data_IF_254561843410
#
_entry.id   IF_254561843410
#
_cell.length_a   1.000
_cell.length_b   1.000
_cell.length_c   1.000
_cell.angle_alpha   90.00
_cell.angle_beta   90.00
_cell.angle_gamma   90.00
#
_symmetry.space_group_name_H-M   'P 1'
#
loop_
_entity.id
_entity.type
_entity.pdbx_description
1 polymer ?
#
# COMPACT_ATOMS: atom_id res chain seq x y z
N UNK A 1 31.46 12.13 -19.13
CA UNK A 1 30.46 11.48 -18.34
C UNK A 1 30.13 11.55 -17.18
N UNK A 2 31.26 11.91 -16.07
CA UNK A 2 31.15 12.55 -14.79
C UNK A 2 30.50 14.09 -14.56
N UNK A 3 30.32 14.53 -15.62
CA UNK A 3 29.58 15.74 -15.72
C UNK A 3 28.00 15.16 -15.47
N UNK A 4 27.43 14.26 -16.05
CA UNK A 4 26.16 13.38 -16.59
C UNK A 4 25.88 12.20 -15.68
N UNK A 5 26.24 12.15 -14.87
CA UNK A 5 25.96 10.28 -14.18
C UNK A 5 26.70 10.75 -12.49
N UNK A 6 26.34 10.35 -11.55
CA UNK A 6 26.35 10.28 -10.13
C UNK A 6 27.28 8.84 -9.96
N UNK A 7 27.32 7.81 -10.89
CA UNK A 7 28.00 6.72 -10.72
C UNK A 7 29.65 6.60 -10.52
N UNK A 8 29.81 5.88 -9.46
CA UNK A 8 31.11 5.67 -9.66
C UNK A 8 31.90 4.90 -10.38
N UNK A 9 31.29 3.82 -10.84
CA UNK A 9 31.10 3.05 -12.22
C UNK A 9 30.45 3.31 -13.02
N UNK A 10 31.07 3.99 -14.43
CA UNK A 10 30.02 4.05 -15.20
C UNK A 10 29.82 3.33 -16.28
N UNK A 11 29.15 2.23 -17.04
CA UNK A 11 28.68 1.39 -17.59
C UNK A 11 29.21 1.62 -19.06
N UNK A 12 29.33 3.00 -19.39
CA UNK A 12 29.79 3.72 -21.16
C UNK A 12 28.67 3.65 -21.80
N UNK A 13 27.77 3.39 -21.48
CA UNK A 13 26.01 3.84 -21.88
C UNK A 13 24.71 4.69 -21.29
N UNK A 14 24.28 5.70 -22.06
CA UNK A 14 23.04 6.24 -21.20
C UNK A 14 22.59 6.30 -22.43
N UNK A 15 21.09 6.33 -21.89
CA UNK A 15 19.87 6.59 -22.75
C UNK A 15 19.13 7.61 -21.86
N UNK A 16 18.13 7.85 -22.96
CA UNK A 16 17.01 9.53 -22.69
C UNK A 16 15.78 8.64 -23.25
N UNK A 17 14.58 8.35 -21.91
CA UNK A 17 13.58 7.74 -22.67
C UNK A 17 11.89 8.92 -22.17
N UNK A 18 10.94 9.09 -22.51
CA UNK A 18 9.99 9.34 -21.79
C UNK A 18 9.24 8.35 -20.75
N UNK A 19 8.90 9.34 -19.72
CA UNK A 19 8.55 8.44 -18.61
C UNK A 19 7.16 7.88 -19.57
N UNK A 20 6.92 6.30 -19.09
CA UNK A 20 5.43 5.72 -19.58
C UNK A 20 4.21 6.39 -18.58
N UNK A 21 3.08 6.48 -19.21
CA UNK A 21 1.96 6.84 -18.75
C UNK A 21 1.83 5.64 -18.20
N UNK A 22 -0.29 5.51 -17.42
CA UNK A 22 -0.15 4.43 -16.60
C UNK A 22 -1.45 3.77 -17.68
N UNK A 23 -1.36 4.21 -18.37
CA UNK A 23 -2.20 3.77 -19.66
C UNK A 23 -1.28 2.21 -20.81
N UNK A 24 -0.19 3.14 -20.44
CA UNK A 24 0.91 2.60 -21.63
C UNK A 24 1.55 1.26 -20.60
N UNK A 25 1.26 1.36 -19.46
CA UNK A 25 2.03 0.41 -18.41
C UNK A 25 0.59 -0.89 -17.87
N UNK A 26 -0.84 -0.78 -18.68
CA UNK A 26 -1.67 -1.52 -18.20
C UNK A 26 -1.05 -3.22 -18.77
N UNK A 27 -1.17 -4.07 -17.53
CA UNK A 27 -1.02 -5.37 -18.25
C UNK A 27 -2.41 -6.21 -19.37
N UNK A 28 -2.15 -6.65 -20.04
CA UNK A 28 -2.91 -7.62 -20.77
C UNK A 28 -3.46 -8.44 -20.36
N UNK A 29 -2.07 -9.06 -19.71
CA UNK A 29 -2.20 -10.56 -18.83
C UNK A 29 -2.77 -10.26 -17.60
N UNK A 30 -3.40 -11.25 -17.14
CA UNK A 30 -4.87 -10.61 -15.62
C UNK A 30 -3.32 -10.58 -14.81
N UNK A 31 -3.17 -9.12 -13.92
CA UNK A 31 -2.44 -9.34 -13.05
C UNK A 31 -3.25 -9.76 -11.47
N UNK A 32 -2.10 -10.31 -10.76
CA UNK A 32 -2.24 -10.63 -9.18
C UNK A 32 -3.21 -9.30 -9.11
N UNK A 33 -4.48 -9.66 -8.27
CA UNK A 33 -5.22 -8.67 -7.73
C UNK A 33 -4.97 -7.95 -6.75
N UNK A 34 -3.57 -7.29 -6.47
CA UNK A 34 -2.56 -6.94 -5.60
C UNK A 34 -2.61 -5.58 -5.90
N UNK A 35 -2.69 -4.38 -5.32
CA UNK A 35 -1.96 -2.99 -4.83
C UNK A 35 -1.59 -2.97 -3.64
N UNK A 36 -0.43 -2.59 -3.98
CA UNK A 36 0.61 -2.00 -3.03
C UNK A 36 0.74 -0.48 -2.87
N UNK A 37 0.27 -0.11 -1.60
CA UNK A 37 0.36 0.98 -1.14
C UNK A 37 1.80 1.63 -0.55
N UNK A 38 2.85 2.48 -0.68
CA UNK A 38 4.37 2.71 -0.18
C UNK A 38 3.43 4.51 0.61
N UNK A 39 3.86 4.16 1.95
CA UNK A 39 3.21 5.32 2.90
C UNK A 39 4.26 5.60 3.20
N UNK A 40 4.91 6.96 2.54
CA UNK A 40 5.94 7.69 3.44
C UNK A 40 7.44 7.28 3.30
N UNK A 41 7.88 5.92 2.54
CA UNK A 41 8.62 5.23 2.33
C UNK A 41 9.98 5.80 1.51
N UNK A 42 10.99 6.66 1.80
CA UNK A 42 11.95 7.40 1.96
C UNK A 42 13.44 6.93 1.35
N UNK A 43 13.57 5.78 1.53
CA UNK A 43 15.02 5.24 1.04
C UNK A 43 14.82 4.39 -0.26
N UNK A 44 15.39 5.32 -1.59
CA UNK A 44 15.83 4.81 -2.28
C UNK A 44 15.68 3.57 -3.30
N UNK A 45 16.78 2.42 -1.91
CA UNK A 45 16.85 1.19 -1.93
C UNK A 45 15.94 0.46 -1.44
N UNK A 46 15.31 0.85 -0.43
CA UNK A 46 13.53 -0.26 -0.29
C UNK A 46 12.53 0.13 -0.99
N UNK A 47 12.31 1.49 -1.51
CA UNK A 47 11.74 1.62 -3.09
C UNK A 47 11.99 1.13 -4.07
N UNK A 48 13.13 0.48 -4.69
CA UNK A 48 13.66 0.11 -5.47
C UNK A 48 13.57 -1.19 -5.47
N UNK A 49 13.44 -2.10 -4.09
CA UNK A 49 13.44 -3.00 -4.10
C UNK A 49 11.77 -3.61 -3.89
N UNK A 50 10.71 -2.67 -2.87
CA UNK A 50 9.74 -2.83 -3.07
C UNK A 50 8.94 -2.74 -4.60
N UNK A 51 9.56 -2.12 -5.18
CA UNK A 51 9.34 -1.93 -7.22
C UNK A 51 9.55 -3.45 -7.51
N UNK A 52 10.72 -3.96 -7.59
CA UNK A 52 11.23 -5.10 -8.02
C UNK A 52 10.28 -6.29 -7.39
N UNK A 53 9.94 -6.52 -6.63
CA UNK A 53 9.22 -7.44 -5.50
C UNK A 53 7.73 -7.10 -6.53
N UNK A 54 7.16 -5.90 -6.81
CA UNK A 54 6.06 -5.77 -7.39
C UNK A 54 5.45 -6.08 -8.41
N UNK A 55 7.03 -6.03 -9.03
CA UNK A 55 6.52 -6.17 -10.81
C UNK A 55 7.19 -7.66 -11.47
N UNK A 56 7.76 -8.37 -10.04
CA UNK A 56 8.32 -10.02 -10.10
C UNK A 56 6.93 -10.81 -9.85
N UNK A 57 6.46 -10.12 -8.53
CA UNK A 57 4.87 -11.04 -8.06
C UNK A 57 3.60 -10.76 -9.08
N UNK A 58 3.56 -9.62 -10.10
CA UNK A 58 2.72 -9.35 -11.09
C UNK A 58 1.69 -8.51 -10.51
N UNK A 59 1.89 -7.69 -9.50
CA UNK A 59 1.14 -6.97 -8.74
C UNK A 59 0.11 -6.35 -10.14
N UNK A 60 -0.95 -5.79 -9.46
CA UNK A 60 -1.93 -4.84 -10.23
C UNK A 60 -1.26 -3.37 -10.93
N UNK A 61 -1.15 -2.54 -9.64
CA UNK A 61 -0.26 -1.57 -9.46
C UNK A 61 0.38 -1.31 -8.34
N UNK A 62 1.34 0.18 -8.38
CA UNK A 62 1.86 0.90 -7.18
C UNK A 62 1.35 2.29 -7.07
N UNK A 63 1.45 2.32 -5.06
CA UNK A 63 0.32 3.54 -5.36
C UNK A 63 0.90 4.01 -4.42
N UNK A 64 1.85 5.18 -4.63
CA UNK A 64 2.69 6.08 -3.66
C UNK A 64 2.35 7.20 -2.86
N UNK A 65 2.09 7.40 -1.80
CA UNK A 65 1.55 8.33 -1.11
C UNK A 65 2.32 9.39 -0.82
N UNK A 66 2.05 10.58 -0.83
CA UNK A 66 2.32 12.03 -0.75
C UNK A 66 3.43 12.00 0.32
N UNK A 67 5.22 12.09 0.18
CA UNK A 67 5.74 11.74 1.16
C UNK A 67 6.84 10.94 0.84
N UNK A 68 6.40 9.63 -0.37
CA UNK A 68 7.31 9.13 -0.43
C UNK A 68 8.77 9.63 -1.11
N UNK A 69 9.77 8.72 -1.89
CA UNK A 69 11.02 9.16 -2.46
C UNK A 69 10.29 9.25 -4.32
N UNK A 70 10.94 10.02 -5.33
CA UNK A 70 10.76 10.28 -6.24
C UNK A 70 10.65 8.89 -6.81
N UNK A 71 10.00 7.87 -7.56
CA UNK A 71 10.17 6.91 -7.91
C UNK A 71 11.07 6.90 -9.37
N UNK A 72 11.01 7.93 -9.78
CA UNK A 72 11.99 8.21 -10.94
C UNK A 72 13.03 8.77 -10.45
N UNK A 73 13.54 8.87 -9.45
CA UNK A 73 15.17 9.68 -9.23
C UNK A 73 16.00 8.60 -9.66
N UNK A 74 17.68 8.73 -9.90
CA UNK A 74 18.35 7.88 -10.65
C UNK A 74 18.87 6.81 -9.59
N UNK A 75 18.54 6.97 -7.86
CA UNK A 75 19.01 5.87 -7.01
C UNK A 75 17.97 4.85 -7.36
N UNK A 76 16.83 4.78 -7.43
CA UNK A 76 15.28 4.49 -7.31
C UNK A 76 15.24 3.51 -8.59
N UNK A 77 15.58 4.39 -9.61
CA UNK A 77 15.51 3.64 -11.24
C UNK A 77 16.80 2.55 -11.73
N UNK A 78 18.12 2.57 -10.31
CA UNK A 78 18.94 1.61 -10.91
C UNK A 78 18.49 0.44 -9.65
N UNK A 79 17.95 0.86 -8.80
CA UNK A 79 17.51 -0.10 -7.51
C UNK A 79 16.73 -1.10 -7.87
N UNK A 80 15.69 -0.05 -8.95
CA UNK A 80 14.48 -0.83 -9.24
C UNK A 80 14.78 -1.70 -10.70
N UNK A 81 15.61 -1.35 -11.18
CA UNK A 81 16.36 -2.54 -12.57
C UNK A 81 15.17 -2.61 -13.49
N UNK A 82 14.43 -1.28 -14.16
CA UNK A 82 13.87 -1.09 -15.22
C UNK A 82 12.70 -1.89 -15.21
N UNK A 83 11.81 -2.49 -13.40
CA UNK A 83 10.75 -2.57 -12.73
C UNK A 83 10.19 -1.58 -13.26
N UNK A 84 9.99 -0.35 -12.95
CA UNK A 84 9.03 0.87 -13.82
C UNK A 84 8.51 0.88 -15.35
N UNK A 85 8.84 -0.29 -15.88
CA UNK A 85 8.27 -0.01 -16.86
C UNK A 85 7.50 -1.73 -17.30
N UNK A 86 7.01 -2.16 -16.20
CA UNK A 86 6.34 -3.41 -16.11
C UNK A 86 5.10 -3.20 -15.65
N UNK A 87 4.51 -2.50 -15.04
CA UNK A 87 3.14 -2.38 -14.37
C UNK A 87 3.01 -0.85 -13.99
N UNK A 88 1.78 -0.66 -14.21
CA UNK A 88 1.14 0.74 -13.40
C UNK A 88 1.71 1.33 -12.30
N UNK A 89 2.17 2.36 -12.00
CA UNK A 89 2.38 3.27 -11.00
C UNK A 89 2.03 4.75 -10.77
N UNK A 90 1.37 5.07 -9.49
CA UNK A 90 1.01 6.07 -9.75
C UNK A 90 2.09 6.87 -8.32
N UNK A 91 2.22 7.79 -8.48
CA UNK A 91 2.93 8.85 -7.65
C UNK A 91 2.39 10.09 -7.36
N UNK A 92 3.08 10.15 -5.99
CA UNK A 92 2.66 11.16 -5.02
C UNK A 92 1.24 12.04 -4.94
N UNK A 93 0.71 10.83 -4.23
CA UNK A 93 -0.97 10.55 -4.62
C UNK A 93 -1.47 11.36 -3.19
N UNK A 94 -1.95 12.38 -2.82
CA UNK A 94 -2.68 13.00 -1.48
C UNK A 94 -3.45 11.68 -1.27
N UNK A 95 -3.70 11.37 0.35
CA UNK A 95 -4.30 10.33 0.59
C UNK A 95 -6.23 10.58 0.58
N UNK A 96 -6.36 11.71 0.69
CA UNK A 96 -7.62 12.10 -0.27
C UNK A 96 -8.28 11.91 -0.86
N UNK A 97 -7.29 11.65 -2.05
CA UNK A 97 -7.85 10.97 -3.88
C UNK A 97 -7.26 9.60 -3.72
N UNK A 98 -7.20 8.76 -2.47
CA UNK A 98 -6.86 7.70 -2.78
C UNK A 98 -8.29 6.49 -2.98
N UNK A 99 -9.58 7.04 -2.87
CA UNK A 99 -10.78 6.29 -3.11
C UNK A 99 -10.69 6.29 -5.15
N UNK A 100 -9.82 6.95 -5.41
CA UNK A 100 -9.89 7.01 -6.83
C UNK A 100 -9.08 5.21 -7.22
N UNK A 101 -8.59 5.13 -6.68
CA UNK A 101 -7.45 3.57 -6.71
C UNK A 101 -7.68 3.00 -6.16
N UNK A 102 -8.62 3.14 -5.00
CA UNK A 102 -8.89 1.67 -3.95
C UNK A 102 -10.66 1.80 -3.61
N UNK A 103 -10.91 0.02 -4.67
CA UNK A 103 -12.44 -0.06 -4.45
C UNK A 103 -13.11 -0.17 -3.00
N UNK A 104 -13.93 0.07 -2.99
CA UNK A 104 -14.60 -0.05 -1.63
C UNK A 104 -14.97 -1.31 -0.99
N UNK A 105 -15.11 -2.21 -2.38
CA UNK A 105 -14.71 -3.79 -1.60
C UNK A 105 -13.58 -4.65 -1.67
N UNK A 106 -12.40 -3.56 -1.56
CA UNK A 106 -10.89 -4.12 -2.04
C UNK A 106 -11.04 -4.70 -0.12
N UNK A 107 -10.03 -5.36 0.12
CA UNK A 107 -9.53 -6.02 0.95
C UNK A 107 -8.08 -5.70 1.36
N UNK A 108 -8.08 -4.85 2.70
CA UNK A 108 -7.01 -3.88 3.45
C UNK A 108 -6.11 -4.47 3.97
N UNK A 109 -5.07 -5.05 4.10
CA UNK A 109 -4.20 -5.44 4.59
C UNK A 109 -2.96 -4.58 5.07
N UNK A 110 -2.51 -3.93 6.58
CA UNK A 110 -1.75 -3.29 7.33
C UNK A 110 -0.38 -4.53 7.50
N UNK A 111 0.81 -3.86 6.86
CA UNK A 111 1.95 -4.54 7.29
C UNK A 111 2.72 -3.71 8.21
N UNK A 112 2.30 -4.56 9.59
CA UNK A 112 2.35 -4.05 10.72
C UNK A 112 3.55 -5.08 11.29
N UNK A 113 4.69 -4.45 12.02
CA UNK A 113 5.25 -4.95 12.76
C UNK A 113 4.55 -5.06 14.41
N UNK A 114 4.54 -6.43 14.99
CA UNK A 114 3.98 -6.80 15.77
C UNK A 114 4.68 -6.18 17.80
N UNK A 115 4.19 -5.26 17.70
CA UNK A 115 4.32 -4.32 18.57
C UNK A 115 3.55 -4.93 19.72
N UNK A 116 3.80 -5.56 20.86
CA UNK A 116 2.51 -5.79 21.76
C UNK A 116 1.99 -4.73 22.33
N UNK A 117 1.36 -4.16 21.39
CA UNK A 117 -0.18 -3.37 22.32
C UNK A 117 -0.46 -4.07 22.97
N UNK A 118 -0.41 -3.68 23.79
CA UNK A 118 -0.94 -4.35 25.44
C UNK A 118 -2.18 -4.97 24.74
N UNK A 119 -1.89 -6.32 25.51
CA UNK A 119 -3.25 -7.58 26.07
C UNK A 119 -3.63 -6.72 26.92
N UNK A 120 -4.52 -5.64 26.41
CA UNK A 120 -5.95 -4.97 27.00
C UNK A 120 -7.01 -6.03 27.64
N UNK A 121 -7.29 -6.25 28.45
CA UNK A 121 -7.94 -7.40 28.60
C UNK A 121 -9.41 -7.23 28.31
N UNK A 122 -9.65 -8.50 27.32
CA UNK A 122 -11.21 -8.41 26.74
C UNK A 122 -11.78 -8.05 27.41
N UNK A 123 -12.10 -6.93 27.86
CA UNK A 123 -13.80 -6.34 28.67
C UNK A 123 -15.07 -6.30 27.80
N UNK A 124 -15.45 -7.50 27.52
CA UNK A 124 -16.85 -7.62 26.93
C UNK A 124 -18.00 -6.59 27.36
N UNK A 125 -17.83 -5.53 26.53
CA UNK A 125 -19.08 -4.69 26.87
C UNK A 125 -19.69 -4.68 25.22
N UNK A 126 -20.67 -5.23 25.17
CA UNK A 126 -21.64 -5.08 23.50
C UNK A 126 -22.07 -3.68 24.05
N UNK A 127 -22.11 -3.07 23.21
CA UNK A 127 -23.00 -1.94 23.17
C UNK A 127 -24.52 -1.87 23.05
N UNK A 128 -25.41 -1.47 24.33
CA UNK A 128 -26.29 -1.41 23.89
C UNK A 128 -26.86 -0.32 22.50
N UNK A 129 -27.24 -0.90 22.06
CA UNK A 129 -28.34 -0.45 20.81
C UNK A 129 -29.28 0.48 21.22
N UNK A 130 -29.23 1.70 21.60
CA UNK A 130 -30.32 2.84 21.84
C UNK A 130 -30.30 3.13 20.46
N UNK A 131 -31.65 2.90 20.20
CA UNK A 131 -32.36 3.36 19.08
C UNK A 131 -32.27 4.63 18.87
N UNK A 132 -32.49 5.68 18.02
CA UNK A 132 -32.47 6.59 17.07
C UNK A 132 -31.76 7.82 17.59
N UNK A 133 -31.06 8.03 16.33
CA UNK A 133 -30.95 9.45 15.93
C UNK A 133 -30.83 9.13 14.16
N UNK A 134 -32.12 10.05 13.51
CA UNK A 134 -31.53 10.11 11.97
C UNK A 134 -30.83 11.30 12.00
N UNK A 135 -29.09 10.70 12.24
CA UNK A 135 -28.39 11.77 11.47
C UNK A 135 -28.12 12.11 9.91
N UNK A 136 -28.40 13.12 9.80
CA UNK A 136 -27.74 13.80 8.52
C UNK A 136 -26.42 12.87 7.64
N UNK A 137 -26.85 12.09 7.22
CA UNK A 137 -25.25 11.43 6.61
C UNK A 137 -24.68 12.55 5.63
N UNK A 138 -23.95 13.26 5.92
CA UNK A 138 -23.55 14.43 5.63
C UNK A 138 -22.32 13.57 4.33
N UNK A 139 -22.47 13.58 2.77
CA UNK A 139 -21.50 13.25 2.26
C UNK A 139 -20.15 14.15 2.64
N UNK A 140 -19.27 12.76 2.67
CA UNK A 140 -18.15 13.00 3.42
C UNK A 140 -17.09 13.51 2.21
N UNK A 141 -17.42 12.71 0.41
CA UNK A 141 -16.65 13.02 -0.61
C UNK A 141 -17.27 13.44 -1.65
N UNK A 142 -16.62 14.51 -2.27
CA UNK A 142 -17.07 15.63 -2.94
C UNK A 142 -15.95 14.63 -4.45
N UNK A 143 -16.79 15.69 -6.08
CA UNK A 143 -16.07 15.53 -6.84
C UNK A 143 -15.68 16.97 -7.28
N UNK A 144 -13.68 17.30 -7.50
CA UNK A 144 -13.05 17.94 -7.95
C UNK A 144 -12.74 17.97 -9.84
N UNK A 145 -13.14 18.96 -9.93
CA UNK A 145 -12.27 19.54 -11.81
C UNK A 145 -10.97 19.59 -11.66
N UNK A 146 -10.10 19.24 -11.90
CA UNK A 146 -8.74 19.38 -12.04
C UNK A 146 -8.21 20.12 -13.30
N UNK A 147 -6.86 20.93 -13.41
CA UNK A 147 -6.40 21.82 -14.32
C UNK A 147 -6.50 20.98 -15.98
N UNK A 148 -6.20 19.72 -15.61
CA UNK A 148 -6.46 19.00 -17.03
C UNK A 148 -8.13 18.66 -17.59
N UNK A 149 -8.84 19.06 -16.80
CA UNK A 149 -10.62 19.11 -16.71
C UNK A 149 -10.44 17.75 -16.53
N UNK A 150 -9.98 16.35 -16.06
CA UNK A 150 -10.87 15.75 -15.24
C UNK A 150 -11.40 15.53 -13.69
N UNK A 151 -11.71 14.48 -13.46
CA UNK A 151 -12.74 14.56 -12.04
C UNK A 151 -12.26 13.75 -11.36
N UNK A 152 -11.96 14.16 -10.30
CA UNK A 152 -11.34 13.42 -8.66
C UNK A 152 -12.32 13.50 -7.82
N UNK A 153 -12.67 12.15 -7.18
CA UNK A 153 -13.04 11.85 -6.17
C UNK A 153 -12.48 12.00 -4.79
N UNK A 154 -12.32 13.26 -3.89
CA UNK A 154 -12.23 13.56 -3.18
C UNK A 154 -12.74 12.96 -1.57
N UNK A 155 -12.09 12.45 -0.39
CA UNK A 155 -12.64 12.22 0.98
C UNK A 155 -11.46 12.95 1.51
N UNK A 156 -12.97 13.72 2.43
CA UNK A 156 -12.13 15.10 3.30
C UNK A 156 -11.61 14.15 4.94
N UNK A 157 -12.27 13.04 4.85
CA UNK A 157 -12.13 12.33 6.84
C UNK A 157 -10.52 12.02 6.42
N UNK A 158 -9.84 11.93 5.72
CA UNK A 158 -8.45 11.81 5.46
C UNK A 158 -7.56 13.20 5.96
N UNK A 159 -7.87 14.72 5.92
CA UNK A 159 -7.78 15.57 6.28
C UNK A 159 -7.98 15.95 7.70
N UNK A 160 -9.06 15.24 7.87
CA UNK A 160 -9.95 15.53 9.48
C UNK A 160 -8.86 14.69 11.03
N UNK A 161 -8.25 15.73 11.21
CA UNK A 161 -7.47 15.20 12.63
C UNK A 161 -8.29 14.78 13.53
N UNK A 162 -9.67 14.62 13.74
CA UNK A 162 -10.02 13.40 15.24
C UNK A 162 -10.51 12.43 14.39
N UNK A 163 -11.20 12.45 13.24
CA UNK A 163 -11.22 10.86 12.24
C UNK A 163 -10.11 10.18 12.46
N UNK A 164 -8.69 11.09 12.12
CA UNK A 164 -7.61 10.56 12.41
C UNK A 164 -7.19 9.44 13.36
N UNK A 165 -7.46 10.12 14.11
CA UNK A 165 -7.41 9.97 15.65
C UNK A 165 -7.56 8.68 16.22
N UNK A 166 -9.06 9.16 15.92
CA UNK A 166 -10.28 7.95 16.53
C UNK A 166 -10.04 6.66 15.34
N UNK A 167 -9.52 6.55 13.92
CA UNK A 167 -8.95 5.51 12.81
C UNK A 167 -7.34 4.81 13.86
N UNK A 168 -6.85 5.86 14.18
CA UNK A 168 -5.55 5.16 14.98
C UNK A 168 -6.04 4.68 16.22
N UNK A 169 -6.98 4.88 16.78
CA UNK A 169 -7.57 4.29 18.31
C UNK A 169 -8.13 3.23 17.97
N UNK A 170 -8.80 2.78 16.72
CA UNK A 170 -9.45 1.79 16.45
C UNK A 170 -9.13 0.25 16.73
N UNK A 171 -9.43 -0.65 17.24
CA UNK A 171 -8.61 -2.22 17.12
C UNK A 171 -8.60 -2.60 16.21
N UNK A 172 -7.81 -2.64 15.25
CA UNK A 172 -8.33 -3.94 13.69
C UNK A 172 -7.49 -4.87 14.51
N UNK A 173 -8.31 -6.11 14.32
CA UNK A 173 -7.75 -7.63 14.20
C UNK A 173 -6.14 -7.71 13.50
N UNK A 174 -5.40 -8.10 14.37
CA UNK A 174 -3.65 -8.45 14.50
C UNK A 174 -3.18 -9.67 14.09
N UNK A 175 -2.81 -10.09 12.65
CA UNK A 175 -2.45 -11.48 12.69
C UNK A 175 -1.48 -12.06 12.13
N UNK A 176 -0.77 -12.76 12.37
CA UNK A 176 0.27 -13.43 11.63
C UNK A 176 -0.34 -13.75 10.44
N UNK A 177 0.88 -13.36 9.16
CA UNK A 177 0.90 -13.55 7.84
C UNK A 177 0.20 -14.41 6.87
N UNK A 178 0.84 -15.76 7.72
CA UNK A 178 0.70 -16.84 7.26
C UNK A 178 -0.82 -17.79 7.77
N UNK A 179 -1.73 -17.07 8.59
CA UNK A 179 -2.92 -16.89 8.91
C UNK A 179 -4.13 -16.46 8.14
N UNK A 180 -3.49 -15.59 7.59
CA UNK A 180 -4.32 -14.69 6.97
C UNK A 180 -5.13 -15.00 5.45
N UNK A 181 -6.71 -15.62 4.81
CA UNK A 181 -6.61 -16.34 3.76
C UNK A 181 -6.48 -14.88 2.53
N UNK A 182 -5.98 -14.87 1.44
CA UNK A 182 -5.64 -13.44 0.74
C UNK A 182 -6.60 -13.97 -0.93
N UNK A 183 -7.84 -14.47 -0.44
CA UNK A 183 -8.28 -15.34 -1.46
C UNK A 183 -9.49 -14.66 -2.16
N UNK A 184 -9.61 -13.42 -1.78
CA UNK A 184 -10.37 -11.98 -2.29
C UNK A 184 -10.43 -11.58 -3.87
N UNK A 185 -10.97 -10.84 -4.48
CA UNK A 185 -10.97 -10.39 -5.80
C UNK A 185 -10.15 -9.11 -6.05
N UNK A 186 -10.24 -8.37 -5.03
CA UNK A 186 -9.03 -7.34 -4.84
C UNK A 186 -8.53 -6.85 -3.65
N UNK A 187 -6.91 -7.10 -3.40
CA UNK A 187 -6.24 -6.64 -1.97
C UNK A 187 -5.24 -5.46 -2.25
N UNK A 188 -5.74 -4.89 -0.81
CA UNK A 188 -4.48 -3.51 -0.70
C UNK A 188 -3.42 -4.20 0.15
N UNK A 189 -2.34 -4.28 -0.30
CA UNK A 189 -1.23 -3.89 1.13
C UNK A 189 -0.75 -2.44 1.37
N UNK A 190 -0.79 -2.42 2.67
CA UNK A 190 -0.18 -1.09 2.64
C UNK A 190 1.01 -1.25 3.90
N UNK A 191 1.81 -0.54 3.37
CA UNK A 191 3.58 -0.97 3.63
C UNK A 191 4.02 0.92 4.04
N UNK A 192 4.06 0.87 5.54
CA UNK A 192 4.78 1.94 6.07
C UNK A 192 5.89 2.51 5.87
N UNK A 193 6.51 3.63 6.56
CA UNK A 193 7.84 4.23 6.71
C UNK A 193 8.68 2.98 7.81
N UNK A 194 9.84 3.33 7.68
CA UNK A 194 10.65 2.87 8.66
C UNK A 194 10.88 3.03 10.29
N UNK A 195 10.75 4.20 10.04
CA UNK A 195 10.97 5.19 11.16
C UNK A 195 9.68 5.31 11.85
N UNK A 196 8.69 5.55 11.57
CA UNK A 196 7.24 5.78 12.03
C UNK A 196 6.05 4.53 11.86
N UNK A 197 6.32 3.95 11.34
CA UNK A 197 5.48 2.88 10.52
C UNK A 197 4.15 3.03 10.29
N UNK A 198 3.11 2.70 10.30
CA UNK A 198 1.91 3.08 10.03
C UNK A 198 1.34 4.44 9.98
N UNK A 199 0.64 4.77 8.77
CA UNK A 199 0.10 6.27 9.43
C UNK A 199 -1.36 6.21 10.23
N UNK A 200 -2.06 7.13 10.61
CA UNK A 200 -3.13 7.23 11.11
C UNK A 200 -4.27 6.98 9.74
N UNK A 201 -3.47 7.64 9.01
CA UNK A 201 -4.44 7.32 7.37
C UNK A 201 -4.30 5.67 6.48
N UNK A 202 -3.45 5.11 7.30
CA UNK A 202 -3.20 3.69 6.57
C UNK A 202 -4.74 2.66 7.43
N UNK A 203 -4.49 3.32 8.97
CA UNK A 203 -5.85 2.92 10.00
C UNK A 203 -6.95 3.23 9.34
N UNK A 204 -7.14 4.46 9.02
CA UNK A 204 -8.62 4.81 8.28
C UNK A 204 -8.87 4.19 7.08
N UNK A 205 -7.95 4.07 6.24
CA UNK A 205 -8.18 3.03 4.92
C UNK A 205 -8.22 1.72 5.63
N UNK A 206 -8.07 1.33 6.46
CA UNK A 206 -8.30 -0.12 7.07
C UNK A 206 -9.61 -0.19 7.72
N UNK A 207 -9.90 0.81 9.06
CA UNK A 207 -10.89 0.68 9.33
C UNK A 207 -12.21 0.91 8.35
N UNK A 208 -12.39 1.47 6.98
CA UNK A 208 -13.22 1.44 5.87
C UNK A 208 -13.59 0.37 5.28
N UNK A 209 -12.63 -0.34 5.14
CA UNK A 209 -12.59 -1.39 4.46
C UNK A 209 -12.96 -2.84 5.30
N UNK A 210 -12.80 -2.92 6.66
CA UNK A 210 -12.63 -3.85 7.74
C UNK A 210 -11.55 -4.37 7.51
N UNK A 211 -10.09 -3.78 7.30
CA UNK A 211 -8.77 -4.56 7.20
C UNK A 211 -8.68 -4.95 8.17
N UNK A 212 -6.91 -5.63 8.11
CA UNK A 212 -6.71 -6.25 9.15
C UNK A 212 -5.17 -5.81 9.19
N UNK A 213 -4.56 -6.05 10.65
CA UNK A 213 -2.89 -5.49 10.76
C UNK A 213 -2.31 -7.32 10.59
N UNK A 214 -1.76 -7.20 9.59
CA UNK A 214 -0.93 -8.67 9.58
C UNK A 214 0.93 -8.15 9.63
N UNK A 215 1.58 -9.18 10.44
CA UNK A 215 2.93 -9.54 10.61
C UNK A 215 3.54 -10.45 10.09
N UNK A 216 4.83 -10.21 10.40
CA UNK A 216 5.85 -11.31 10.06
C UNK A 216 6.40 -11.96 11.63
N UNK A 217 6.62 -13.16 11.78
CA UNK A 217 7.12 -13.41 13.59
C UNK A 217 8.61 -13.38 13.29
N UNK A 218 8.79 -12.71 14.44
CA UNK A 218 10.33 -12.28 14.36
C UNK A 218 11.18 -12.91 15.84
N UNK A 219 12.00 -13.31 15.66
CA UNK A 219 12.71 -13.68 17.04
C UNK A 219 12.97 -13.08 18.09
N UNK A 220 12.68 -13.46 19.49
CA UNK A 220 13.22 -12.12 20.66
C UNK A 220 14.43 -10.94 20.48
N UNK A 221 13.80 -9.88 20.85
CA UNK A 221 14.89 -8.88 20.44
C UNK A 221 15.46 -8.70 19.33
N UNK A 222 14.30 -8.69 17.83
CA UNK A 222 14.09 -8.19 17.25
C UNK A 222 13.13 -7.44 16.91
N UNK A 223 13.20 -5.74 16.80
CA UNK A 223 12.54 -5.13 16.44
C UNK A 223 11.46 -5.12 15.41
N UNK A 224 12.38 -5.14 14.07
CA UNK A 224 11.56 -4.62 13.01
C UNK A 224 12.45 -5.74 12.04
N UNK A 225 11.91 -6.21 10.85
CA UNK A 225 12.55 -6.49 9.38
C UNK A 225 12.56 -5.16 8.52
N UNK A 226 13.72 -5.08 7.83
CA UNK A 226 13.58 -3.70 6.19
C UNK A 226 12.52 -3.77 5.85
N UNK A 227 12.04 -3.24 5.31
CA UNK A 227 10.34 -2.44 5.10
C UNK A 227 10.45 -3.40 3.62
N UNK A 228 11.01 -3.26 2.88
CA UNK A 228 11.57 -3.94 1.85
C UNK A 228 11.28 -5.56 1.90
N UNK A 229 12.07 -6.35 2.72
CA UNK A 229 12.13 -7.43 3.14
C UNK A 229 11.09 -8.02 3.43
N UNK A 230 10.33 -6.84 4.06
CA UNK A 230 8.71 -7.65 4.52
C UNK A 230 7.86 -7.52 3.78
N UNK A 231 7.95 -6.58 2.86
CA UNK A 231 6.98 -6.19 1.97
C UNK A 231 6.96 -7.20 0.90
N UNK A 232 8.44 -7.83 0.51
CA UNK A 232 8.78 -8.89 -0.23
C UNK A 232 8.45 -10.22 -0.06
N UNK A 233 8.00 -10.69 1.31
CA UNK A 233 7.73 -12.15 2.33
C UNK A 233 6.32 -11.52 2.74
N UNK A 234 5.73 -10.66 2.56
CA UNK A 234 3.67 -10.33 2.33
C UNK A 234 3.87 -10.80 1.05
N UNK A 235 4.05 -9.74 0.03
CA UNK A 235 3.70 -10.09 -1.82
C UNK A 235 3.67 -11.25 -2.18
N UNK A 236 4.84 -12.03 -1.58
CA UNK A 236 4.93 -13.76 -2.48
C UNK A 236 4.47 -14.62 -1.45
N UNK A 237 3.69 -14.36 0.05
CA UNK A 237 2.52 -15.23 0.38
C UNK A 237 1.49 -14.70 -0.21
N UNK A 238 0.48 -13.45 -0.46
CA UNK A 238 -0.60 -13.54 -1.08
C UNK A 238 -0.38 -14.02 -2.73
N UNK A 239 0.71 -13.94 -3.56
CA UNK A 239 1.24 -14.72 -4.53
C UNK A 239 0.70 -16.23 -4.49
N UNK A 240 1.66 -16.74 -3.67
CA UNK A 240 1.42 -18.11 -3.37
C UNK A 240 -0.07 -18.78 -2.78
N UNK A 241 -0.77 -18.26 -2.71
CA UNK A 241 -2.26 -18.33 -2.03
C UNK A 241 -3.32 -18.44 -3.20
N UNK A 242 -3.11 -17.12 -4.07
CA UNK A 242 -3.86 -17.13 -5.00
C UNK A 242 -3.81 -17.76 -6.50
N UNK A 243 -1.95 -17.94 -6.37
CA UNK A 243 -1.62 -19.41 -7.39
C UNK A 243 -2.58 -20.95 -7.06
N UNK A 244 -2.47 -20.89 -5.72
CA UNK A 244 -3.21 -22.44 -5.29
C UNK A 244 -4.48 -21.92 -5.30
N UNK A 245 -5.10 -21.22 -5.28
CA UNK A 245 -6.72 -20.58 -5.49
C UNK A 245 -7.38 -21.01 -7.05
N UNK A 246 -6.20 -20.71 -8.10
CA UNK A 246 -6.37 -20.79 -8.94
C UNK A 246 -6.14 -22.21 -9.39
N UNK A 247 -5.23 -23.22 -9.06
CA UNK A 247 -5.32 -24.38 -9.35
C UNK A 247 -6.30 -25.18 -9.20
N UNK A 248 -6.98 -25.01 -7.89
CA UNK A 248 -8.01 -25.48 -7.61
C UNK A 248 -9.82 -25.50 -8.52
N UNK A 249 -9.72 -24.20 -9.14
CA UNK A 249 -11.00 -23.73 -9.96
C UNK A 249 -10.56 -24.37 -10.92
N UNK A 250 -9.66 -24.90 -11.63
CA UNK A 250 -9.38 -25.61 -12.70
C UNK A 250 -9.50 -27.13 -13.12
N UNK A 251 -9.69 -28.08 -11.96
CA UNK A 251 -9.70 -28.93 -11.85
C UNK A 251 -11.22 -29.84 -11.40
#
# INVERSE_FOLDING_TARGET
>A
MKTWSDLTTCPGIMAVFKKPTEKELLCTAGPLPLSIVCDNIRDPGNMGAILRTAAAAGCRRLLLMKGCVDIWESKVLRSGCGAHFRFPIYNNIPWEHLPNYVEQTASVYLADNHSRDAEIPEQHSEPDVDSNDDEDVQETTYTMKTEDGSFVKVDKLYLDPDELKAAHSYKLQCKEYTEVAYNQKDSVLVIGSEAQGLSPQSFLLARNHSGIRVYIPSERGVESLNTAVAASILVFEIRRQFAQGSLLRQG
#
